data_IF_358953283219
#
_entry.id   IF_358953283219
#
_cell.length_a   1.000
_cell.length_b   1.000
_cell.length_c   1.000
_cell.angle_alpha   90.00
_cell.angle_beta   90.00
_cell.angle_gamma   90.00
#
_symmetry.space_group_name_H-M   'P 1'
#
loop_
_entity.id
_entity.type
_entity.pdbx_description
1 polymer ?
#
# COMPACT_ATOMS: atom_id res chain seq x y z
N UNK A 1 16.49 15.47 9.21
CA UNK A 1 16.31 14.44 7.92
C UNK A 1 15.12 14.23 7.27
N UNK A 2 14.41 14.84 5.86
CA UNK A 2 13.77 15.54 4.42
C UNK A 2 13.00 13.55 4.37
N UNK A 3 11.92 14.05 4.87
CA UNK A 3 10.74 12.72 4.01
C UNK A 3 10.94 12.38 3.14
N UNK A 4 11.05 11.70 1.94
CA UNK A 4 10.81 11.69 0.81
C UNK A 4 9.61 10.54 -0.04
N UNK A 5 9.63 9.53 0.88
CA UNK A 5 8.16 8.87 -0.06
C UNK A 5 7.24 8.47 1.32
N UNK A 6 6.24 9.05 1.30
CA UNK A 6 5.47 8.64 3.17
C UNK A 6 4.73 7.58 2.31
N UNK A 7 4.38 6.71 1.48
CA UNK A 7 4.19 5.41 0.57
C UNK A 7 5.34 4.20 1.36
N UNK A 8 6.77 4.55 1.26
CA UNK A 8 7.62 3.78 1.70
C UNK A 8 7.96 3.57 2.83
N UNK A 9 7.77 5.05 3.80
CA UNK A 9 7.52 4.81 5.48
C UNK A 9 6.65 3.91 6.02
N UNK A 10 5.33 4.35 5.35
CA UNK A 10 4.19 3.30 5.50
C UNK A 10 4.52 1.60 5.37
N UNK A 11 4.96 1.44 4.23
CA UNK A 11 4.95 0.18 4.12
C UNK A 11 6.01 -0.96 5.04
N UNK A 12 7.08 0.28 5.10
CA UNK A 12 8.20 -0.40 6.01
C UNK A 12 7.69 -0.31 7.22
N UNK A 13 6.86 0.30 7.86
CA UNK A 13 6.75 0.43 9.17
C UNK A 13 5.27 -1.07 8.94
N UNK A 14 4.62 -1.36 8.46
CA UNK A 14 3.77 -2.28 8.27
C UNK A 14 4.72 -4.13 8.45
N UNK A 15 5.79 -3.58 7.31
CA UNK A 15 6.57 -5.00 7.06
C UNK A 15 7.22 -5.37 8.83
N UNK A 16 7.82 -4.14 9.35
CA UNK A 16 8.97 -4.79 10.33
C UNK A 16 7.50 -4.28 11.75
N UNK A 17 6.03 -4.31 11.38
CA UNK A 17 5.40 -4.84 12.32
C UNK A 17 4.74 -5.97 12.39
N UNK A 18 4.75 -6.39 11.24
CA UNK A 18 4.09 -7.92 11.24
C UNK A 18 5.08 -8.92 11.45
N UNK A 19 6.54 -8.50 11.01
CA UNK A 19 7.76 -9.20 10.98
C UNK A 19 7.79 -9.62 12.66
N UNK A 20 7.46 -8.58 13.50
CA UNK A 20 7.54 -8.72 15.07
C UNK A 20 6.01 -9.28 15.46
N UNK A 21 5.05 -9.60 15.02
CA UNK A 21 4.14 -10.10 15.23
C UNK A 21 3.13 -8.99 16.17
N UNK A 22 3.36 -8.11 15.88
CA UNK A 22 2.65 -6.82 16.57
C UNK A 22 1.06 -6.72 15.44
N UNK A 23 -0.49 -7.02 16.41
CA UNK A 23 -1.15 -7.05 15.49
C UNK A 23 -2.00 -5.85 15.57
N UNK A 24 -1.37 -5.17 15.13
CA UNK A 24 -2.14 -3.60 14.86
C UNK A 24 -0.53 -2.46 14.85
N UNK A 25 -0.35 -1.53 13.30
CA UNK A 25 0.46 -0.30 13.22
C UNK A 25 -0.21 0.82 13.36
N UNK A 26 0.43 1.52 13.11
CA UNK A 26 0.23 3.34 13.05
C UNK A 26 0.71 3.64 12.15
N UNK A 27 0.08 4.30 11.28
CA UNK A 27 1.08 4.86 10.04
C UNK A 27 0.78 6.16 10.02
N UNK A 28 1.86 7.16 9.86
CA UNK A 28 1.85 8.45 9.96
C UNK A 28 3.06 9.36 9.15
N UNK A 29 2.43 10.23 8.30
CA UNK A 29 1.61 10.69 7.74
C UNK A 29 0.49 9.91 7.04
N UNK A 30 -1.01 9.95 7.12
CA UNK A 30 -1.63 9.83 6.05
C UNK A 30 -1.62 10.19 4.85
N UNK A 31 -1.99 9.85 3.90
CA UNK A 31 -2.22 10.13 2.29
C UNK A 31 -3.31 9.21 1.43
N UNK A 32 -3.75 9.99 0.55
CA UNK A 32 -5.11 9.38 -0.14
C UNK A 32 -3.97 8.30 -0.81
N UNK A 33 -3.19 7.83 -1.14
CA UNK A 33 -2.53 7.08 -2.08
C UNK A 33 -1.97 5.39 -0.99
N UNK A 34 -2.07 6.33 0.34
CA UNK A 34 -1.98 5.11 1.54
C UNK A 34 -3.29 4.54 1.45
N UNK A 35 -4.15 4.78 2.11
CA UNK A 35 -5.46 4.32 1.94
C UNK A 35 -5.79 3.86 0.81
N UNK A 36 -5.56 4.16 -0.40
CA UNK A 36 -6.53 3.44 -1.62
C UNK A 36 -5.46 1.68 -1.86
N UNK A 37 -3.95 2.09 -1.20
CA UNK A 37 -3.36 0.79 -1.18
C UNK A 37 -4.07 -0.22 -0.14
N UNK A 38 -3.89 0.07 0.82
CA UNK A 38 -4.74 -0.26 1.90
C UNK A 38 -5.81 -0.87 1.95
N UNK A 39 -6.65 -0.37 0.83
CA UNK A 39 -8.13 -0.83 0.47
C UNK A 39 -7.80 -2.31 -0.33
N UNK A 40 -6.83 -1.94 -1.39
CA UNK A 40 -6.41 -2.83 -1.63
C UNK A 40 -5.78 -4.41 -1.43
N UNK A 41 -4.99 -4.46 -0.36
CA UNK A 41 -4.48 -5.26 0.09
C UNK A 41 -5.43 -5.66 1.69
N UNK A 42 -6.65 -5.27 2.05
CA UNK A 42 -7.67 -5.63 2.88
C UNK A 42 -8.44 -6.64 1.51
N UNK A 43 -8.73 -5.90 0.21
CA UNK A 43 -9.60 -6.67 -1.01
C UNK A 43 -9.19 -8.15 -0.84
N UNK A 44 -7.80 -8.30 -0.76
CA UNK A 44 -7.36 -9.57 -1.10
C UNK A 44 -6.98 -10.41 0.24
N UNK A 45 -7.38 -9.84 1.45
CA UNK A 45 -7.39 -10.71 2.72
C UNK A 45 -5.73 -10.76 3.01
N UNK A 46 -5.03 -9.33 2.71
CA UNK A 46 -3.30 -9.42 3.27
C UNK A 46 -3.63 -8.12 4.75
N UNK A 47 -4.34 -8.16 5.23
CA UNK A 47 -4.55 -7.39 6.36
C UNK A 47 -5.97 -7.15 7.06
N UNK A 48 -6.39 -7.07 8.28
CA UNK A 48 -8.13 -6.74 8.50
C UNK A 48 -8.17 -5.66 8.30
N UNK A 49 -8.86 -5.28 9.46
CA UNK A 49 -9.73 -3.79 9.52
C UNK A 49 -8.69 -2.39 9.48
N UNK A 50 -8.73 -1.02 8.71
CA UNK A 50 -8.12 -0.32 9.26
C UNK A 50 -9.20 1.37 8.86
N UNK A 51 -8.79 1.99 10.23
CA UNK A 51 -9.46 3.36 10.89
C UNK A 51 -8.24 4.16 10.61
N UNK A 52 -9.01 5.55 9.51
CA UNK A 52 -8.81 6.62 9.83
C UNK A 52 -8.82 7.58 10.96
N UNK A 53 -7.87 8.12 11.79
CA UNK A 53 -8.12 8.85 12.55
C UNK A 53 -7.71 10.40 12.45
N UNK A 54 -8.59 11.74 12.11
CA UNK A 54 -8.34 12.82 11.76
C UNK A 54 -7.65 13.55 13.63
N UNK A 55 -6.61 14.25 13.12
CA UNK A 55 -5.22 14.62 13.84
C UNK A 55 -5.57 16.38 13.88
N UNK A 56 -6.36 16.95 12.96
CA UNK A 56 -6.53 18.12 12.49
C UNK A 56 -4.98 18.45 11.86
N UNK A 57 -3.86 17.61 11.43
CA UNK A 57 -2.99 17.59 11.10
C UNK A 57 -2.87 17.27 9.79
N UNK A 58 -2.04 15.98 9.65
CA UNK A 58 -1.74 14.87 8.25
C UNK A 58 -2.53 13.59 9.04
N UNK A 59 -3.14 13.38 9.83
CA UNK A 59 -3.78 11.92 10.00
C UNK A 59 -3.08 10.75 10.61
N UNK A 60 -4.30 9.89 11.03
CA UNK A 60 -3.20 8.83 11.07
C UNK A 60 -3.91 7.56 10.89
N UNK A 61 -3.43 6.83 10.26
CA UNK A 61 -4.20 5.24 10.40
C UNK A 61 -3.70 4.17 11.21
N UNK A 62 -4.75 3.72 11.94
CA UNK A 62 -4.57 2.33 12.40
C UNK A 62 -4.84 1.05 11.64
N UNK A 63 -4.38 0.17 11.17
CA UNK A 63 -4.38 -0.58 10.44
C UNK A 63 -4.28 -2.40 11.59
N UNK A 64 -5.25 -3.13 11.09
CA UNK A 64 -4.90 -4.78 11.75
C UNK A 64 -4.22 -5.36 10.94
N UNK A 65 -3.13 -6.37 11.51
CA UNK A 65 -2.36 -6.96 10.98
C UNK A 65 -2.97 -8.46 11.36
N UNK A 66 -3.07 -9.71 10.88
CA UNK A 66 -3.83 -10.45 10.56
C UNK A 66 -2.49 -11.97 10.47
N UNK A 67 -1.14 -11.43 10.43
CA UNK A 67 -0.13 -12.46 9.91
C UNK A 67 -0.22 -13.10 8.94
N UNK A 68 -0.84 -12.80 7.97
CA UNK A 68 -0.31 -13.02 6.29
C UNK A 68 0.12 -12.28 5.00
N UNK A 69 0.95 -11.07 5.68
CA UNK A 69 1.50 -10.41 5.30
C UNK A 69 3.03 -11.12 5.10
N UNK A 70 3.66 -11.51 4.01
CA UNK A 70 4.94 -12.10 4.33
C UNK A 70 6.04 -10.52 3.56
N UNK A 71 5.89 -9.96 2.79
CA UNK A 71 6.53 -8.62 2.50
C UNK A 71 5.50 -7.50 1.78
N UNK A 72 6.28 -6.23 2.18
CA UNK A 72 5.32 -5.46 1.19
C UNK A 72 6.40 -4.27 0.84
N UNK A 73 6.50 -3.58 -0.05
CA UNK A 73 7.23 -2.08 0.00
C UNK A 73 7.11 -1.32 -1.71
N UNK A 74 7.89 -0.37 -1.68
CA UNK A 74 7.28 0.49 -2.52
C UNK A 74 8.34 0.03 -3.46
N UNK A 75 8.27 0.11 -5.22
CA UNK A 75 8.87 0.49 -6.30
C UNK A 75 9.39 1.84 -6.31
N UNK A 76 10.61 2.12 -6.38
CA UNK A 76 11.22 3.50 -6.36
C UNK A 76 12.26 3.32 -7.70
N UNK A 77 12.79 4.17 -8.67
CA UNK A 77 11.26 5.04 -9.46
C UNK A 77 10.13 4.60 -9.69
N UNK A 78 9.41 5.01 -10.02
CA UNK A 78 7.60 4.55 -10.60
C UNK A 78 8.09 4.32 -11.91
N UNK A 79 8.51 3.33 -12.14
CA UNK A 79 8.67 2.80 -13.34
C UNK A 79 6.85 2.62 -14.55
N UNK A 80 7.19 3.12 -15.62
CA UNK A 80 6.28 2.76 -16.49
C UNK A 80 6.47 1.86 -17.08
N UNK A 81 5.02 0.94 -16.97
CA UNK A 81 5.00 -0.66 -17.24
C UNK A 81 3.31 -0.49 -18.50
N UNK A 82 4.33 -1.45 -19.17
CA UNK A 82 2.90 -2.17 -20.30
C UNK A 82 1.98 -3.25 -19.36
N UNK A 83 0.48 -3.52 -20.19
CA UNK A 83 -0.35 -3.91 -19.59
C UNK A 83 0.47 -5.53 -19.23
N UNK A 84 1.54 -6.06 -19.64
CA UNK A 84 1.95 -7.36 -19.34
C UNK A 84 3.14 -7.52 -18.25
N UNK A 85 3.29 -6.13 -17.58
CA UNK A 85 4.64 -6.41 -16.28
C UNK A 85 3.79 -5.76 -15.11
N UNK A 86 2.63 -5.56 -15.11
CA UNK A 86 1.94 -4.96 -14.16
C UNK A 86 2.04 -5.48 -12.78
N UNK A 87 2.54 -4.85 -11.57
CA UNK A 87 2.24 -4.90 -10.24
C UNK A 87 1.35 -4.27 -9.35
N UNK A 88 1.55 -2.98 -9.54
CA UNK A 88 0.25 -1.89 -9.12
C UNK A 88 0.20 -0.75 -10.03
N UNK A 89 -0.80 -0.19 -10.06
CA UNK A 89 -1.10 1.69 -10.39
C UNK A 89 -1.44 1.36 -12.22
N UNK A 90 -2.69 2.36 -12.19
CA UNK A 90 -3.16 2.11 -13.47
C UNK A 90 -3.93 3.38 -13.34
N UNK A 91 -3.71 4.28 -14.90
CA UNK A 91 -4.37 5.56 -15.68
C UNK A 91 -5.42 5.62 -14.81
N UNK A 92 -6.49 4.76 -15.09
CA UNK A 92 -7.90 4.44 -14.00
C UNK A 92 -7.86 4.53 -12.41
N UNK A 93 -6.67 4.48 -12.11
CA UNK A 93 -6.43 3.99 -10.72
C UNK A 93 -5.86 2.78 -9.52
N UNK A 94 -5.38 3.02 -8.25
CA UNK A 94 -4.82 2.50 -8.24
C UNK A 94 -5.51 1.03 -7.60
N UNK A 95 -4.88 -0.34 -8.60
CA UNK A 95 -5.31 -1.50 -8.66
C UNK A 95 -4.41 -2.64 -8.62
N UNK A 96 -4.75 -3.68 -8.32
CA UNK A 96 -4.15 -4.92 -9.03
C UNK A 96 -3.66 -5.35 -10.28
N UNK A 97 -2.74 -6.35 -10.53
CA UNK A 97 -2.23 -6.52 -11.51
C UNK A 97 -3.40 -7.76 -12.55
N UNK A 98 -4.09 -7.66 -11.50
CA UNK A 98 -5.26 -8.78 -12.50
C UNK A 98 -6.55 -7.76 -13.05
N UNK A 99 -6.97 -7.08 -12.35
CA UNK A 99 -7.79 -5.91 -12.69
C UNK A 99 -7.00 -5.42 -14.00
N UNK A 100 -5.97 -5.02 -13.88
CA UNK A 100 -4.92 -4.44 -15.09
C UNK A 100 -5.15 -4.40 -16.06
N UNK A 101 -4.73 -5.66 -15.60
CA UNK A 101 -5.07 -7.00 -17.22
C UNK A 101 -6.43 -7.22 -18.01
N UNK A 102 -7.38 -7.25 -16.74
CA UNK A 102 -8.82 -7.75 -17.08
C UNK A 102 -9.63 -6.19 -18.60
N UNK A 103 -8.99 -4.98 -17.81
CA UNK A 103 -9.13 -3.47 -17.84
C UNK A 103 -8.14 -3.13 -19.36
N UNK A 104 -7.21 -4.47 -19.52
CA UNK A 104 -5.73 -3.86 -20.95
C UNK A 104 -5.71 -2.52 -20.53
N UNK A 105 -5.26 -1.72 -19.55
CA UNK A 105 -4.79 -0.10 -19.37
C UNK A 105 -3.36 -0.52 -18.48
N UNK A 106 -2.51 0.24 -19.25
CA UNK A 106 -1.28 0.44 -18.16
C UNK A 106 -0.95 1.51 -17.14
N UNK A 107 0.24 1.25 -17.02
CA UNK A 107 0.31 2.16 -15.72
C UNK A 107 1.87 2.46 -15.30
N UNK A 108 1.95 3.19 -14.05
CA UNK A 108 3.32 3.21 -13.47
C UNK A 108 2.95 1.87 -11.83
N UNK A 109 4.58 1.51 -11.89
CA UNK A 109 4.57 0.57 -10.66
C UNK A 109 4.69 1.33 -9.59
N UNK A 110 3.65 0.95 -8.51
CA UNK A 110 3.66 1.49 -7.22
C UNK A 110 4.12 1.15 -5.91
N UNK A 111 3.71 -0.53 -5.88
CA UNK A 111 4.93 -1.49 -5.21
C UNK A 111 4.11 -2.44 -5.02
N UNK A 112 4.43 -3.39 -3.92
CA UNK A 112 4.22 -5.06 -4.14
C UNK A 112 3.34 -4.89 -3.15
N UNK A 113 2.94 -6.51 -2.80
CA UNK A 113 2.78 -6.83 -1.92
C UNK A 113 2.30 -8.94 -1.80
N UNK A 114 3.02 -9.42 -0.51
CA UNK A 114 2.59 -10.93 -0.68
C UNK A 114 2.79 -11.48 0.57
#
# INVERSE_FOLDING_TARGET
>A
MVRVSVLNDALKNMYNAEKRGKRQVMIRPSSKVIIKFLIVMQKHGYIGEFEYVDDHRSGKIVVELNGRLNKCGVISPRFDVGVKEIELTTSAGIMDHEEARRKNVGGKVLGFFY
#
